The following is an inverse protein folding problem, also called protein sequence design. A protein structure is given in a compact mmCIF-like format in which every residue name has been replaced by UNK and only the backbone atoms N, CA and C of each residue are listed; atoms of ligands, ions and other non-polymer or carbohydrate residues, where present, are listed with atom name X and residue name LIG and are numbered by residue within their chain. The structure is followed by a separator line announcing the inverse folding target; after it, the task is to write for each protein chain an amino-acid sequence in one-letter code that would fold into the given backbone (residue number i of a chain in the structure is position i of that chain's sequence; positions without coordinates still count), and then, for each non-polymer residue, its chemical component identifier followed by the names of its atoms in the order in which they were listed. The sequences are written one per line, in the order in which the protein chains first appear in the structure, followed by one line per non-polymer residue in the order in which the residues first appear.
data_IF_708608031303
#
_entry.id   IF_708608031303
#
_cell.length_a   1.000
_cell.length_b   1.000
_cell.length_c   1.000
_cell.angle_alpha   90.00
_cell.angle_beta   90.00
_cell.angle_gamma   90.00
#
_symmetry.space_group_name_H-M   'P 1'
#
loop_
_entity.id
_entity.type
_entity.pdbx_description
1 polymer ?
#
# COMPACT_ATOMS: atom_id res chain seq x y z
N UNK A 1 -22.96 20.30 -33.02
CA UNK A 1 -21.76 19.12 -33.18
C UNK A 1 -20.59 19.27 -32.36
N UNK A 2 -20.35 20.82 -31.75
CA UNK A 2 -19.09 21.20 -30.78
C UNK A 2 -19.68 20.94 -29.62
N UNK A 3 -20.26 20.49 -28.65
CA UNK A 3 -21.01 20.11 -27.70
C UNK A 3 -20.24 18.53 -27.02
N UNK A 4 -20.89 17.85 -28.31
CA UNK A 4 -19.92 16.07 -28.54
C UNK A 4 -18.46 16.32 -28.09
N UNK A 5 -17.88 16.77 -28.82
CA UNK A 5 -16.14 16.62 -28.30
C UNK A 5 -15.66 17.35 -27.37
N UNK A 6 -16.36 18.61 -26.77
CA UNK A 6 -15.84 18.81 -25.13
C UNK A 6 -16.30 17.57 -24.13
N UNK A 7 -17.75 17.17 -23.97
CA UNK A 7 -17.87 16.42 -23.45
C UNK A 7 -16.95 14.79 -23.68
N UNK A 8 -16.32 14.32 -24.95
CA UNK A 8 -15.30 13.43 -24.76
C UNK A 8 -14.06 13.74 -24.34
N UNK A 9 -13.48 15.15 -24.85
CA UNK A 9 -12.46 15.05 -24.08
C UNK A 9 -12.31 15.49 -22.22
N UNK A 10 -13.33 16.10 -22.01
CA UNK A 10 -13.73 16.03 -20.46
C UNK A 10 -13.39 14.96 -20.21
N UNK A 11 -14.04 13.92 -20.74
CA UNK A 11 -14.19 12.44 -20.06
C UNK A 11 -12.45 11.92 -20.23
N UNK A 12 -12.12 11.92 -21.06
CA UNK A 12 -10.42 11.38 -21.14
C UNK A 12 -9.52 12.22 -20.42
N UNK A 13 -9.50 13.73 -20.04
CA UNK A 13 -9.29 13.83 -19.17
C UNK A 13 -9.07 13.43 -17.79
N UNK A 14 -10.22 13.25 -17.49
CA UNK A 14 -10.96 13.19 -16.14
C UNK A 14 -10.34 11.61 -16.01
N UNK A 15 -10.24 10.69 -16.60
CA UNK A 15 -9.93 9.29 -16.51
C UNK A 15 -8.25 9.17 -16.36
N UNK A 16 -7.60 10.34 -17.41
CA UNK A 16 -6.51 10.48 -17.16
C UNK A 16 -5.87 10.64 -15.67
N UNK A 17 -6.70 11.44 -15.27
CA UNK A 17 -6.18 12.59 -13.77
C UNK A 17 -6.46 11.46 -12.81
N UNK A 18 -6.89 10.87 -12.77
CA UNK A 18 -8.31 9.93 -12.15
C UNK A 18 -7.00 8.66 -12.14
N UNK A 19 -6.36 7.94 -13.06
CA UNK A 19 -5.25 7.00 -13.24
C UNK A 19 -3.90 7.54 -12.66
N UNK A 20 -3.84 8.37 -12.81
CA UNK A 20 -2.09 8.93 -12.25
C UNK A 20 -2.04 9.01 -10.53
N UNK A 21 -2.92 9.74 -9.98
CA UNK A 21 -3.52 10.31 -9.08
C UNK A 21 -3.67 8.74 -8.11
N UNK A 22 -4.67 7.96 -8.54
CA UNK A 22 -5.12 6.64 -7.47
C UNK A 22 -3.66 6.11 -7.59
N UNK A 23 -3.35 5.23 -8.78
CA UNK A 23 -1.92 4.56 -9.18
C UNK A 23 -0.66 4.91 -7.85
N UNK A 24 -0.55 6.57 -7.72
CA UNK A 24 0.35 7.12 -7.17
C UNK A 24 0.15 6.52 -5.29
N UNK A 25 -0.73 6.99 -5.09
CA UNK A 25 -1.61 7.22 -4.27
C UNK A 25 -1.67 5.33 -3.48
N UNK A 26 -2.20 4.79 -4.38
CA UNK A 26 -2.06 3.20 -3.99
C UNK A 26 -1.03 2.38 -3.42
N UNK A 27 0.33 2.98 -3.99
CA UNK A 27 2.04 2.26 -3.89
C UNK A 27 2.50 3.21 -2.91
N UNK A 28 2.16 4.29 -2.76
CA UNK A 28 2.85 5.09 -1.56
C UNK A 28 2.15 4.38 -0.59
N UNK A 29 0.49 4.13 -0.30
CA UNK A 29 0.10 3.51 0.91
C UNK A 29 0.47 2.40 0.94
N UNK A 30 0.54 1.54 0.49
CA UNK A 30 1.23 0.24 0.14
C UNK A 30 2.67 0.12 1.04
N UNK A 31 3.41 1.06 0.12
CA UNK A 31 4.36 0.81 0.63
C UNK A 31 4.37 2.13 2.13
N UNK A 32 4.39 2.60 2.60
CA UNK A 32 4.24 3.20 3.98
C UNK A 32 3.82 2.26 5.14
N UNK A 33 2.77 1.08 4.56
CA UNK A 33 2.40 0.01 5.73
C UNK A 33 3.39 -0.77 5.90
N UNK A 34 4.19 -1.75 4.53
CA UNK A 34 5.28 -2.11 4.43
C UNK A 34 6.57 -1.90 5.41
N UNK A 35 6.76 -0.27 4.82
CA UNK A 35 7.82 0.26 6.02
C UNK A 35 7.85 0.24 7.24
N UNK A 36 6.73 0.88 7.84
CA UNK A 36 6.73 1.07 8.94
C UNK A 36 6.66 -0.64 9.71
N UNK A 37 5.64 -1.21 9.68
CA UNK A 37 5.81 -2.86 10.19
C UNK A 37 7.62 -3.60 9.96
N UNK A 38 7.88 -2.96 8.83
CA UNK A 38 9.17 -3.53 8.99
C UNK A 38 10.55 -2.69 10.27
N UNK A 39 10.03 -1.17 10.35
CA UNK A 39 11.08 -0.34 11.00
C UNK A 39 10.78 -0.85 12.53
N UNK A 40 9.17 -1.43 12.64
CA UNK A 40 8.92 -2.04 13.74
C UNK A 40 9.84 -3.21 14.47
N UNK A 41 10.44 -3.95 13.62
CA UNK A 41 11.21 -4.71 13.67
C UNK A 41 12.49 -4.87 13.98
N UNK A 42 13.04 -3.18 13.84
CA UNK A 42 15.04 -3.11 13.28
C UNK A 42 15.88 -3.18 14.76
N UNK A 43 14.91 -2.71 15.46
CA UNK A 43 15.31 -2.23 16.74
C UNK A 43 14.47 -2.58 17.62
N UNK A 44 14.15 -3.70 17.85
CA UNK A 44 12.82 -4.47 18.76
C UNK A 44 13.73 -4.17 20.45
N UNK A 45 12.51 -3.59 21.38
CA UNK A 45 13.08 -3.44 22.21
C UNK A 45 12.55 -4.35 23.38
N UNK A 46 11.35 -5.17 22.68
CA UNK A 46 10.73 -6.56 23.58
C UNK A 46 11.22 -7.41 22.94
N UNK A 47 11.69 -8.75 23.12
CA UNK A 47 12.02 -9.62 22.56
C UNK A 47 11.06 -10.39 23.01
N UNK A 48 10.25 -11.69 22.30
CA UNK A 48 9.26 -12.88 22.24
C UNK A 48 9.77 -13.47 23.50
N UNK A 49 8.45 -13.24 24.13
CA UNK A 49 8.82 -14.52 25.55
C UNK A 49 7.54 -15.56 25.21
N UNK A 50 7.95 -16.77 24.75
CA UNK A 50 7.21 -17.99 24.54
C UNK A 50 7.04 -18.73 25.97
N UNK A 51 5.71 -18.90 26.60
CA UNK A 51 5.65 -20.01 27.57
C UNK A 51 5.10 -21.51 26.99
N UNK A 52 5.70 -22.26 26.73
CA UNK A 52 5.56 -23.70 26.16
C UNK A 52 5.57 -23.81 24.46
N UNK A 53 6.97 -24.20 24.23
CA UNK A 53 7.39 -25.03 23.14
C UNK A 53 6.59 -25.86 22.93
N UNK A 54 6.20 -26.10 21.96
CA UNK A 54 5.68 -27.68 21.55
C UNK A 54 7.14 -29.07 21.13
N UNK A 55 7.67 -29.35 22.31
CA UNK A 55 8.67 -30.57 22.35
C UNK A 55 8.80 -30.97 21.67
N UNK A 56 8.46 -31.37 20.08
CA UNK A 56 8.91 -31.43 18.69
C UNK A 56 9.56 -30.39 18.08
N UNK A 57 9.53 -29.93 18.40
CA UNK A 57 10.66 -28.22 17.63
C UNK A 57 12.00 -28.09 18.62
N UNK A 58 12.38 -28.75 20.05
CA UNK A 58 13.33 -29.40 20.41
C UNK A 58 14.72 -29.88 19.93
N UNK A 59 14.81 -30.39 18.84
CA UNK A 59 15.58 -31.34 18.22
C UNK A 59 16.52 -30.33 17.03
#
# INVERSE_FOLDING_TARGET
MAQGYAVFIGLVVIAALLWRSSAILAIVSCYLMWAITFLAQLHPLIAPRKSGIREEHLH
#
